data_IF_011782469900
#
_entry.id   IF_011782469900
#
_cell.length_a   1.000
_cell.length_b   1.000
_cell.length_c   1.000
_cell.angle_alpha   90.00
_cell.angle_beta   90.00
_cell.angle_gamma   90.00
#
_symmetry.space_group_name_H-M   'P 1'
#
loop_
_entity.id
_entity.type
_entity.pdbx_description
1 polymer ?
#
# COMPACT_ATOMS: atom_id res chain seq x y z
N UNK A 1 10.46 -14.14 -0.24
CA UNK A 1 11.81 -13.12 -1.34
C UNK A 1 12.04 -11.77 -0.90
N UNK A 2 11.20 -11.31 0.69
CA UNK A 2 11.37 -10.22 1.10
C UNK A 2 12.33 -10.48 2.23
N UNK A 3 13.04 -11.32 2.44
CA UNK A 3 14.45 -11.43 3.45
C UNK A 3 15.09 -11.20 2.68
N UNK A 4 15.65 -11.69 1.23
CA UNK A 4 16.84 -11.52 0.85
C UNK A 4 16.93 -9.54 0.04
N UNK A 5 15.64 -9.37 0.49
CA UNK A 5 15.67 -7.71 0.26
C UNK A 5 16.07 -6.48 1.23
N UNK A 6 16.65 -7.31 2.57
CA UNK A 6 16.67 -6.51 3.72
C UNK A 6 15.68 -6.47 4.72
N UNK A 7 14.98 -7.35 4.38
CA UNK A 7 13.46 -7.29 4.86
C UNK A 7 13.73 -7.89 6.05
N UNK A 8 13.20 -8.14 7.36
CA UNK A 8 14.05 -8.68 9.00
C UNK A 8 12.81 -9.37 9.88
N UNK A 9 11.81 -9.24 9.19
CA UNK A 9 10.56 -9.79 10.12
C UNK A 9 8.86 -9.37 9.01
N UNK A 10 8.48 -10.30 8.40
CA UNK A 10 6.66 -10.25 7.98
C UNK A 10 5.76 -10.40 9.01
N UNK A 11 5.14 -9.77 9.54
CA UNK A 11 4.04 -9.73 10.05
C UNK A 11 2.37 -10.08 9.19
N UNK A 12 2.04 -10.97 8.98
CA UNK A 12 0.59 -11.24 8.43
C UNK A 12 -0.72 -10.46 9.09
N UNK A 13 -1.62 -9.83 9.25
CA UNK A 13 -2.41 -9.42 9.54
C UNK A 13 -3.93 -10.06 9.31
N UNK A 14 -4.56 -10.98 9.89
CA UNK A 14 -5.34 -11.80 9.92
C UNK A 14 -6.82 -11.12 10.42
N UNK A 15 -7.68 -11.43 9.82
CA UNK A 15 -9.11 -11.07 10.01
C UNK A 15 -10.37 -12.75 10.05
N UNK A 16 -10.72 -12.38 8.83
CA UNK A 16 -11.83 -13.18 8.63
C UNK A 16 -10.81 -14.58 8.23
N UNK A 17 -11.30 -15.70 9.00
CA UNK A 17 -10.69 -17.55 8.50
C UNK A 17 -9.23 -17.35 8.97
N UNK A 18 -8.84 -16.97 9.88
CA UNK A 18 -7.55 -16.52 9.86
C UNK A 18 -6.71 -18.45 10.08
N UNK A 19 -7.53 -19.21 9.98
CA UNK A 19 -6.59 -20.47 10.37
C UNK A 19 -6.40 -20.93 9.01
N UNK A 20 -7.08 -20.57 7.40
CA UNK A 20 -6.84 -21.51 6.26
C UNK A 20 -5.69 -20.44 6.10
N UNK A 21 -5.70 -18.82 6.29
CA UNK A 21 -4.47 -17.91 6.22
C UNK A 21 -2.99 -18.85 6.44
N UNK A 22 -3.27 -19.27 7.86
CA UNK A 22 -2.16 -19.70 8.68
C UNK A 22 -1.65 -21.24 7.58
N UNK A 23 -2.31 -22.04 7.85
CA UNK A 23 -2.42 -23.32 7.12
C UNK A 23 -1.54 -23.01 5.79
N UNK A 24 -1.95 -21.90 4.71
CA UNK A 24 -1.17 -22.07 3.44
C UNK A 24 -0.54 -21.43 3.32
N UNK A 25 0.08 -20.59 4.56
CA UNK A 25 1.63 -19.99 4.47
C UNK A 25 2.03 -20.88 5.47
N UNK A 26 2.01 -21.66 6.19
CA UNK A 26 3.19 -22.57 7.04
C UNK A 26 4.38 -22.87 6.70
N UNK A 27 4.54 -23.04 5.13
CA UNK A 27 5.80 -23.34 3.96
C UNK A 27 6.65 -21.92 4.44
N UNK A 28 6.35 -20.90 4.46
CA UNK A 28 7.15 -19.92 5.23
C UNK A 28 7.23 -19.67 6.85
N UNK A 29 9.04 -19.70 6.72
CA UNK A 29 9.32 -19.81 7.89
C UNK A 29 8.98 -17.56 8.23
N UNK A 30 9.59 -17.67 9.69
CA UNK A 30 9.41 -16.51 10.18
C UNK A 30 8.53 -15.60 10.09
N UNK A 31 6.99 -15.79 9.38
CA UNK A 31 6.13 -15.04 9.88
C UNK A 31 5.06 -14.78 11.41
N UNK A 32 5.03 -13.77 11.46
CA UNK A 32 4.19 -13.68 12.83
C UNK A 32 2.79 -13.12 12.11
N UNK A 33 1.85 -13.76 12.57
CA UNK A 33 0.44 -13.49 12.49
C UNK A 33 -0.05 -13.12 14.03
N UNK A 34 -0.78 -12.03 13.21
CA UNK A 34 -1.51 -11.10 14.19
C UNK A 34 -3.32 -10.79 13.85
N UNK A 35 -4.07 -11.36 14.76
CA UNK A 35 -5.29 -11.42 14.66
C UNK A 35 -6.16 -9.78 14.79
N UNK A 36 -6.48 -9.11 13.42
CA UNK A 36 -7.32 -8.39 13.94
C UNK A 36 -8.94 -8.74 14.30
N UNK A 37 -9.79 -9.05 15.75
CA UNK A 37 -10.49 -9.61 16.47
C UNK A 37 -11.63 -8.70 15.65
N UNK A 38 -11.63 -7.52 14.85
CA UNK A 38 -12.58 -6.57 15.03
C UNK A 38 -12.51 -6.15 13.52
N UNK A 39 -11.93 -7.15 12.59
CA UNK A 39 -12.16 -6.81 11.49
C UNK A 39 -13.70 -6.41 10.86
N UNK A 40 -14.79 -7.01 11.19
CA UNK A 40 -15.70 -6.62 10.46
C UNK A 40 -16.51 -5.33 11.23
N UNK A 41 -15.37 -4.79 11.94
CA UNK A 41 -16.21 -2.76 12.73
C UNK A 41 -14.99 -2.23 12.01
N UNK A 42 -14.13 -2.38 11.33
CA UNK A 42 -12.56 -1.87 11.13
C UNK A 42 -12.32 -2.06 9.93
N UNK A 43 -11.11 -1.02 8.85
CA UNK A 43 -10.69 -1.18 7.83
C UNK A 43 -9.16 -1.32 7.60
N UNK A 44 -8.49 -1.34 6.38
CA UNK A 44 -7.17 -1.74 6.56
C UNK A 44 -6.24 -0.82 6.99
N UNK A 45 -6.13 0.28 7.59
CA UNK A 45 -5.32 0.83 8.34
C UNK A 45 -5.08 0.93 10.24
N UNK A 46 -6.49 0.75 10.13
CA UNK A 46 -6.59 -0.31 11.71
C UNK A 46 -5.76 -1.85 11.75
N UNK A 47 -5.86 -2.46 11.05
CA UNK A 47 -5.33 -4.03 10.67
C UNK A 47 -3.64 -3.55 10.68
N UNK A 48 -2.93 -2.83 10.01
CA UNK A 48 -1.98 -1.99 9.92
C UNK A 48 -1.43 -1.73 10.99
N UNK A 49 -1.96 -0.65 12.17
CA UNK A 49 -1.76 -0.38 12.87
C UNK A 49 -1.02 -1.48 14.30
N UNK A 50 -2.04 -2.45 14.02
CA UNK A 50 -1.62 -3.35 15.16
C UNK A 50 -0.27 -4.15 14.90
N UNK A 51 0.01 -4.05 14.00
CA UNK A 51 1.66 -4.22 13.23
C UNK A 51 2.57 -3.75 13.73
N UNK A 52 1.86 -1.86 13.60
CA UNK A 52 2.95 -0.69 13.83
C UNK A 52 3.42 -1.04 15.29
N UNK A 53 2.09 -1.31 16.01
CA UNK A 53 2.29 -1.11 17.68
C UNK A 53 3.30 -2.30 18.40
N UNK A 54 3.36 -3.41 17.67
CA UNK A 54 4.44 -4.17 18.11
C UNK A 54 6.41 -4.09 18.12
N UNK A 55 6.48 -3.09 17.20
CA UNK A 55 7.62 -2.82 16.88
C UNK A 55 8.00 -1.59 16.34
N UNK A 56 9.33 -0.66 17.00
CA UNK A 56 9.48 0.52 16.88
C UNK A 56 10.52 0.48 15.90
N UNK A 57 10.41 -0.26 14.68
CA UNK A 57 11.21 0.05 13.38
C UNK A 57 11.18 0.83 12.21
N UNK A 58 11.61 0.79 11.64
CA UNK A 58 11.24 1.40 9.64
C UNK A 58 10.16 0.32 9.25
N UNK A 59 9.18 0.24 9.09
CA UNK A 59 8.03 -0.64 8.29
C UNK A 59 7.82 -0.53 6.79
N UNK A 60 7.58 -1.15 5.90
CA UNK A 60 6.71 -1.38 5.03
C UNK A 60 5.49 -1.75 5.05
N UNK A 61 4.10 -1.01 5.09
CA UNK A 61 3.22 -1.61 4.77
C UNK A 61 2.77 -2.19 3.48
N UNK A 62 2.39 -3.37 3.20
CA UNK A 62 1.63 -3.93 1.66
C UNK A 62 0.55 -4.83 1.75
N UNK A 63 -0.55 -4.25 0.84
CA UNK A 63 -1.83 -4.71 0.12
C UNK A 63 -1.26 -6.54 0.02
N UNK A 64 -2.18 -7.22 0.37
CA UNK A 64 -1.69 -8.53 -0.31
C UNK A 64 -2.27 -8.88 -1.46
N UNK A 65 -3.04 -8.55 -2.38
CA UNK A 65 -3.78 -8.46 -3.55
C UNK A 65 -2.87 -8.20 -5.08
N UNK A 66 -2.02 -7.35 -4.45
CA UNK A 66 -0.75 -7.06 -5.73
C UNK A 66 0.51 -7.90 -5.50
N UNK A 67 0.87 -7.50 -7.17
CA UNK A 67 1.75 -8.36 -7.41
C UNK A 67 3.38 -7.21 -7.76
N UNK A 68 4.23 -7.53 -7.66
CA UNK A 68 5.34 -6.34 -7.37
C UNK A 68 6.79 -7.05 -7.77
N UNK A 69 7.71 -6.85 -8.20
CA UNK A 69 9.14 -7.20 -8.10
C UNK A 69 10.16 -6.83 -6.48
N UNK A 70 10.51 -7.84 -6.19
CA UNK A 70 11.31 -7.35 -4.97
C UNK A 70 12.04 -6.38 -4.88
N UNK A 71 12.58 -5.41 -5.73
CA UNK A 71 13.70 -4.44 -6.49
C UNK A 71 12.78 -3.29 -5.50
N UNK A 72 11.45 -3.12 -5.08
CA UNK A 72 10.58 -1.96 -4.44
C UNK A 72 11.32 -2.21 -3.26
N UNK A 73 11.45 -3.08 -2.39
CA UNK A 73 11.77 -2.85 -1.22
C UNK A 73 13.73 -2.90 -0.80
N UNK A 74 14.22 -2.81 -1.38
CA UNK A 74 15.89 -1.95 -1.75
C UNK A 74 15.61 -0.54 -2.07
N UNK A 75 14.71 -0.19 -2.93
CA UNK A 75 14.14 0.87 -3.09
C UNK A 75 14.07 2.00 -2.20
N UNK A 76 13.23 1.45 -1.52
CA UNK A 76 12.41 2.06 -0.28
C UNK A 76 13.45 2.05 0.67
N UNK A 77 13.95 1.19 1.03
CA UNK A 77 15.46 0.77 2.26
C UNK A 77 16.36 2.06 1.96
N UNK A 78 16.90 1.94 0.53
CA UNK A 78 18.28 2.62 0.54
C UNK A 78 17.89 4.19 0.40
N UNK A 79 16.66 4.57 0.16
CA UNK A 79 16.44 5.89 -0.14
C UNK A 79 16.44 6.64 0.85
N UNK A 80 16.63 6.25 2.02
CA UNK A 80 17.09 6.79 3.43
C UNK A 80 16.26 8.01 3.82
N UNK A 81 14.83 7.69 2.95
CA UNK A 81 13.87 9.20 2.95
C UNK A 81 13.78 9.13 4.69
N UNK A 82 13.75 10.38 5.40
CA UNK A 82 12.73 10.84 6.27
C UNK A 82 11.37 10.94 6.60
N UNK A 83 11.05 10.59 5.64
CA UNK A 83 9.44 11.11 5.34
C UNK A 83 9.11 9.86 5.22
N UNK A 84 7.88 9.59 5.42
CA UNK A 84 6.60 8.16 5.04
C UNK A 84 6.44 8.51 3.87
N UNK A 85 6.90 7.50 2.96
CA UNK A 85 7.40 7.52 1.32
C UNK A 85 6.30 6.51 0.67
N UNK A 86 6.06 6.77 -0.37
CA UNK A 86 4.34 6.40 -1.27
C UNK A 86 5.12 6.37 -2.48
N UNK A 87 5.24 4.84 -3.06
CA UNK A 87 5.48 4.58 -4.27
C UNK A 87 4.07 4.70 -4.99
N UNK A 88 4.63 5.01 -6.20
CA UNK A 88 3.48 4.71 -7.80
C UNK A 88 4.33 4.26 -8.92
N UNK A 89 2.52 3.87 -9.49
CA UNK A 89 3.16 3.96 -10.75
C UNK A 89 2.56 4.66 -11.62
N UNK A 90 3.48 5.20 -12.66
CA UNK A 90 3.83 6.32 -13.62
C UNK A 90 2.97 5.88 -14.72
N UNK A 91 2.89 4.59 -15.64
CA UNK A 91 1.97 4.43 -16.35
C UNK A 91 0.89 3.16 -16.17
N UNK A 92 0.23 3.72 -15.02
CA UNK A 92 -1.30 3.00 -14.70
C UNK A 92 -1.73 2.67 -15.54
N UNK A 93 -2.03 3.58 -16.56
CA UNK A 93 -3.01 3.39 -17.43
C UNK A 93 -2.90 1.91 -18.37
N UNK A 94 -1.80 1.69 -18.85
CA UNK A 94 -1.07 1.17 -19.51
C UNK A 94 -2.14 -0.95 -18.68
N UNK A 95 -1.51 -0.58 -17.86
CA UNK A 95 -2.16 -1.36 -16.79
C UNK A 95 -3.62 -1.75 -16.43
N UNK A 96 -4.53 -0.63 -16.21
CA UNK A 96 -5.66 -0.42 -16.27
C UNK A 96 -6.39 -1.14 -17.69
N UNK A 97 -5.91 -0.53 -18.15
CA UNK A 97 -6.29 -1.45 -19.95
C UNK A 97 -6.18 -2.92 -20.00
N UNK A 98 -4.91 -3.28 -19.07
CA UNK A 98 -4.94 -4.75 -19.19
C UNK A 98 -5.97 -5.65 -18.44
N UNK A 99 -6.05 -4.89 -16.99
CA UNK A 99 -6.82 -5.49 -16.55
C UNK A 99 -8.38 -5.35 -17.31
N UNK A 100 -8.72 -4.18 -18.13
CA UNK A 100 -9.70 -4.30 -18.75
C UNK A 100 -11.12 -3.57 -17.86
N UNK A 101 -10.65 -2.55 -16.52
CA UNK A 101 -11.30 -2.00 -15.56
C UNK A 101 -11.43 -0.31 -15.95
N UNK A 102 -12.74 -0.13 -15.91
CA UNK A 102 -12.79 1.29 -16.03
C UNK A 102 -12.26 2.74 -15.01
N UNK A 103 -11.37 3.39 -15.60
CA UNK A 103 -10.52 4.21 -14.95
C UNK A 103 -11.30 4.96 -14.16
N UNK A 104 -12.31 5.33 -14.12
CA UNK A 104 -13.53 6.56 -14.14
C UNK A 104 -14.04 5.58 -12.75
N UNK A 105 -13.96 4.64 -12.88
CA UNK A 105 -14.99 3.68 -11.58
C UNK A 105 -14.00 3.13 -10.63
N UNK A 106 -12.81 2.71 -10.85
CA UNK A 106 -11.71 1.99 -10.20
C UNK A 106 -10.31 2.59 -9.97
N UNK A 107 -10.24 3.37 -10.88
CA UNK A 107 -8.83 4.31 -10.58
C UNK A 107 -9.60 5.61 -9.28
N UNK A 108 -7.85 6.06 -8.78
CA UNK A 108 -8.68 6.99 -7.90
C UNK A 108 -7.32 8.45 -7.98
N UNK A 109 -7.30 9.50 -7.72
CA UNK A 109 -6.27 10.17 -7.73
C UNK A 109 -5.37 10.20 -7.06
N UNK A 110 -4.33 10.61 -8.19
CA UNK A 110 -2.39 10.42 -7.17
C UNK A 110 -1.92 11.58 -7.74
N UNK A 111 -1.47 12.82 -7.28
CA UNK A 111 -0.96 13.99 -7.73
C UNK A 111 0.43 14.47 -6.40
N UNK A 112 1.32 14.81 -7.45
CA UNK A 112 2.77 15.34 -6.77
C UNK A 112 3.11 16.42 -7.05
N UNK A 113 3.88 17.21 -6.06
CA UNK A 113 4.55 18.32 -6.57
C UNK A 113 6.06 18.37 -7.42
N UNK A 114 6.32 19.47 -7.76
CA UNK A 114 7.70 19.68 -8.09
C UNK A 114 8.58 18.89 -7.63
N UNK A 115 8.79 18.37 -6.09
CA UNK A 115 9.56 18.08 -5.54
C UNK A 115 9.28 16.63 -5.01
N UNK A 116 8.36 16.03 -5.81
CA UNK A 116 7.70 15.02 -5.65
C UNK A 116 7.06 14.10 -4.29
N UNK A 117 6.80 15.60 -3.71
CA UNK A 117 5.64 15.41 -2.57
C UNK A 117 4.55 14.96 -2.81
N UNK A 118 3.92 13.98 -1.96
CA UNK A 118 2.49 13.86 -2.19
C UNK A 118 0.73 14.67 -1.64
N UNK A 119 0.06 15.39 -3.06
CA UNK A 119 -0.48 16.65 -2.70
C UNK A 119 -1.87 16.14 -2.83
N UNK A 120 -2.10 14.97 -3.26
CA UNK A 120 -3.45 14.42 -3.19
C UNK A 120 -3.13 12.70 -3.56
N UNK A 121 -4.33 12.33 -2.59
CA UNK A 121 -4.73 10.74 -3.09
C UNK A 121 -6.01 10.24 -2.58
N UNK A 122 -6.44 9.72 -3.54
CA UNK A 122 -7.92 8.76 -3.40
C UNK A 122 -9.15 9.43 -3.49
N UNK A 123 -8.89 10.70 -4.34
CA UNK A 123 -10.31 10.94 -4.79
C UNK A 123 -10.79 10.62 -6.54
N UNK A 124 -12.26 10.48 -6.30
CA UNK A 124 -12.59 10.27 -7.61
C UNK A 124 -11.70 10.68 -9.01
N UNK A 125 -11.66 10.03 -10.12
CA UNK A 125 -11.15 10.53 -11.53
C UNK A 125 -12.52 10.48 -12.02
N UNK A 126 -12.42 11.69 -13.03
CA UNK A 126 -13.19 12.01 -13.77
C UNK A 126 -12.72 12.36 -14.89
N UNK A 127 -13.52 13.28 -15.95
CA UNK A 127 -12.83 13.99 -17.39
C UNK A 127 -12.16 14.82 -17.23
N UNK A 128 -12.73 15.79 -16.41
CA UNK A 128 -11.59 17.03 -15.98
C UNK A 128 -10.60 16.84 -15.22
N UNK A 129 -10.35 16.16 -14.28
CA UNK A 129 -9.45 15.58 -13.64
C UNK A 129 -8.27 14.82 -14.03
N UNK A 130 -7.95 13.92 -15.06
CA UNK A 130 -7.57 12.53 -15.40
C UNK A 130 -6.25 13.12 -15.93
N UNK A 131 -6.01 14.60 -16.63
CA UNK A 131 -4.95 15.00 -17.00
C UNK A 131 -3.90 15.12 -16.02
N UNK A 132 -3.82 15.72 -14.45
CA UNK A 132 -3.55 15.88 -13.52
C UNK A 132 -2.93 14.82 -12.52
N UNK A 133 -3.83 13.77 -13.46
CA UNK A 133 -3.07 12.54 -12.48
C UNK A 133 -1.57 12.03 -12.78
N UNK A 134 -0.82 12.41 -11.59
CA UNK A 134 0.71 11.93 -12.23
C UNK A 134 0.86 10.48 -12.48
N UNK A 135 0.20 9.38 -11.05
CA UNK A 135 0.14 7.88 -11.75
C UNK A 135 -0.45 7.45 -10.21
N UNK A 136 -0.66 6.49 -9.98
CA UNK A 136 -1.49 5.64 -9.33
C UNK A 136 -0.49 5.37 -8.11
N UNK A 137 -1.52 4.83 -7.06
CA UNK A 137 -1.17 4.33 -5.75
C UNK A 137 -0.62 2.59 -6.01
N UNK A 138 0.13 2.16 -5.34
CA UNK A 138 0.72 0.78 -5.90
C UNK A 138 0.12 -0.10 -4.19
N UNK A 139 -0.03 0.14 -3.23
CA UNK A 139 -0.50 -0.42 -2.43
C UNK A 139 0.77 -0.13 -1.17
N UNK A 140 1.93 0.31 -1.60
CA UNK A 140 2.77 -0.12 -0.40
C UNK A 140 3.04 1.09 0.27
N UNK A 141 3.30 1.10 1.15
CA UNK A 141 3.22 2.39 2.13
C UNK A 141 5.17 2.12 3.25
N UNK A 142 5.69 2.96 3.32
CA UNK A 142 7.25 2.99 3.73
C UNK A 142 7.26 4.28 4.98
N UNK A 143 7.21 3.57 5.99
CA UNK A 143 7.13 4.66 7.45
C UNK A 143 8.18 4.36 7.84
N UNK A 144 9.23 5.03 8.42
CA UNK A 144 10.06 5.41 9.43
C UNK A 144 10.11 5.39 10.28
N UNK A 145 10.69 4.65 11.17
CA UNK A 145 10.29 4.13 12.93
C UNK A 145 9.80 5.98 13.57
N UNK A 146 10.88 6.74 13.58
CA UNK A 146 9.43 8.04 14.07
C UNK A 146 8.82 9.08 13.76
N UNK A 147 8.30 7.99 12.57
CA UNK A 147 6.79 8.53 12.24
C UNK A 147 5.86 7.88 12.94
N UNK A 148 6.21 6.77 13.37
CA UNK A 148 5.32 5.36 13.61
C UNK A 148 4.27 6.31 14.90
N UNK A 149 4.68 6.96 15.89
CA UNK A 149 3.96 7.21 16.84
C UNK A 149 3.21 8.04 16.63
N UNK A 150 3.54 9.00 15.70
CA UNK A 150 2.72 9.88 15.24
C UNK A 150 1.61 9.44 14.29
N UNK A 151 1.68 8.34 13.46
CA UNK A 151 0.61 7.75 12.72
C UNK A 151 -0.17 7.48 13.11
N UNK A 152 0.21 6.60 14.78
CA UNK A 152 -0.69 6.27 15.77
C UNK A 152 -1.90 7.31 16.01
N UNK A 153 -0.61 8.43 16.50
CA UNK A 153 -1.70 9.20 17.26
C UNK A 153 -2.61 9.79 16.02
N UNK A 154 -2.37 10.42 15.00
CA UNK A 154 -2.97 10.46 13.83
C UNK A 154 -4.62 10.08 13.81
N UNK A 155 -4.03 8.86 13.59
CA UNK A 155 -5.01 7.21 13.52
C UNK A 155 -6.43 7.68 14.68
N UNK A 156 -5.71 7.52 15.73
CA UNK A 156 -6.91 8.15 17.46
C UNK A 156 -7.71 8.84 16.96
N UNK A 157 -6.65 9.85 16.83
CA UNK A 157 -7.57 11.39 16.63
C UNK A 157 -9.20 11.46 15.49
N UNK A 158 -8.51 10.41 14.48
CA UNK A 158 -9.62 9.81 13.53
C UNK A 158 -10.60 9.50 13.61
N UNK A 159 -11.99 9.65 13.93
CA UNK A 159 -13.10 8.69 13.97
C UNK A 159 -13.57 7.77 13.55
N UNK A 160 -13.13 8.32 12.49
CA UNK A 160 -13.64 6.92 11.44
C UNK A 160 -12.78 5.80 11.32
N UNK A 161 -13.30 4.46 11.80
CA UNK A 161 -13.25 3.01 12.33
C UNK A 161 -12.49 2.62 10.82
N UNK A 162 -13.50 2.47 9.89
CA UNK A 162 -13.44 2.38 8.27
C UNK A 162 -12.92 2.99 7.57
N UNK A 163 -11.59 3.28 8.12
CA UNK A 163 -10.76 4.17 7.09
C UNK A 163 -9.42 3.51 6.34
N UNK A 164 -9.78 3.78 4.93
CA UNK A 164 -8.90 3.01 3.72
C UNK A 164 -7.53 4.00 3.88
N UNK A 165 -6.41 3.49 3.45
CA UNK A 165 -5.19 3.95 3.42
C UNK A 165 -4.75 5.40 2.72
N UNK A 166 -5.85 5.51 1.35
CA UNK A 166 -5.84 6.35 0.34
C UNK A 166 -6.58 7.78 1.45
N UNK A 167 -7.92 7.78 2.15
CA UNK A 167 -8.22 8.42 2.62
C UNK A 167 -7.46 9.09 4.19
N UNK A 168 -6.96 7.89 4.99
CA UNK A 168 -5.79 8.36 5.89
C UNK A 168 -4.39 9.45 5.28
N UNK A 169 -3.98 8.75 4.15
CA UNK A 169 -2.63 9.61 3.95
C UNK A 169 -3.78 10.59 3.21
N UNK A 170 -4.63 10.76 2.27
CA UNK A 170 -5.10 12.41 2.54
C UNK A 170 -4.85 12.91 3.47
N UNK A 171 -5.50 12.11 4.70
CA UNK A 171 -6.00 13.37 6.05
C UNK A 171 -4.27 13.80 6.47
N UNK A 172 -3.29 12.58 6.31
CA UNK A 172 -2.07 13.44 6.76
C UNK A 172 -1.62 14.66 5.89
N UNK A 173 -1.71 14.51 4.75
CA UNK A 173 -1.45 15.80 3.68
C UNK A 173 -2.57 17.15 4.33
N UNK A 174 -3.44 17.06 4.38
CA UNK A 174 -4.49 17.77 5.34
C UNK A 174 -3.93 18.76 6.64
N UNK A 175 -3.21 17.73 7.70
CA UNK A 175 -2.32 17.85 8.46
C UNK A 175 -0.99 18.37 8.86
N UNK A 176 -0.36 18.66 7.12
CA UNK A 176 0.62 19.28 6.76
C UNK A 176 1.61 18.55 6.98
N UNK A 177 1.32 16.87 6.96
CA UNK A 177 2.65 16.06 7.07
C UNK A 177 3.18 15.83 5.71
N UNK A 178 4.11 16.00 5.23
CA UNK A 178 5.06 15.44 3.82
C UNK A 178 5.08 14.30 3.91
N UNK A 179 4.84 14.03 3.10
CA UNK A 179 4.60 12.43 2.58
C UNK A 179 5.53 12.53 1.01
N UNK A 180 6.55 11.63 0.89
CA UNK A 180 7.71 11.27 -0.13
C UNK A 180 7.05 10.75 -1.52
N UNK A 181 7.04 10.67 -2.27
CA UNK A 181 6.68 9.95 -3.77
C UNK A 181 7.88 9.60 -4.21
N UNK A 182 7.75 7.98 -4.69
CA UNK A 182 8.32 7.75 -5.77
C UNK A 182 7.98 6.53 -6.82
N UNK A 183 8.54 7.14 -7.91
CA UNK A 183 8.48 6.38 -9.05
C UNK A 183 8.37 5.18 -8.87
N UNK A 184 8.15 3.73 -9.11
CA UNK A 184 8.32 2.49 -9.61
C UNK A 184 8.08 2.09 -11.29
N UNK A 185 9.79 1.71 -11.37
CA UNK A 185 9.27 1.56 -12.90
C UNK A 185 9.67 0.03 -13.64
N UNK A 186 9.37 -1.07 -12.58
CA UNK A 186 8.96 -1.74 -12.88
C UNK A 186 7.26 -2.68 -12.90
N UNK A 187 7.03 -4.17 -13.66
CA UNK A 187 6.30 -4.43 -13.44
C UNK A 187 5.05 -4.24 -12.45
N UNK A 188 4.25 -3.72 -12.14
CA UNK A 188 3.15 -3.96 -10.89
C UNK A 188 1.49 -4.33 -11.53
N UNK A 189 1.19 -4.88 -10.37
CA UNK A 189 -0.28 -5.50 -10.94
C UNK A 189 -1.18 -5.25 -9.55
N UNK A 190 -2.46 -5.30 -9.71
CA UNK A 190 -3.19 -5.84 -8.77
C UNK A 190 -4.28 -6.72 -9.68
N UNK A 191 -5.27 -7.57 -8.17
CA UNK A 191 -5.47 -8.60 -8.41
C UNK A 191 -6.63 -8.15 -7.43
N UNK A 192 -8.23 -7.68 -7.91
CA UNK A 192 -9.15 -7.82 -7.45
C UNK A 192 -10.09 -9.00 -7.70
N UNK A 193 -10.19 -9.65 -8.91
CA UNK A 193 -10.94 -10.42 -9.16
C UNK A 193 -10.50 -12.24 -10.19
N UNK A 194 -11.51 -13.13 -10.31
CA UNK A 194 -10.35 -14.06 -11.08
C UNK A 194 -10.02 -13.83 -12.17
N UNK A 195 -10.57 -12.93 -12.95
CA UNK A 195 -9.74 -12.36 -14.43
C UNK A 195 -8.66 -11.70 -14.46
N UNK A 196 -8.30 -10.59 -13.43
CA UNK A 196 -7.02 -10.02 -12.93
C UNK A 196 -5.74 -10.98 -12.56
N UNK A 197 -6.63 -12.40 -11.33
CA UNK A 197 -5.53 -13.46 -11.51
C UNK A 197 -5.37 -14.52 -13.25
N UNK A 198 -6.00 -14.70 -13.88
CA UNK A 198 -5.82 -15.47 -15.03
C UNK A 198 -4.91 -14.62 -15.99
N UNK A 199 -5.09 -12.90 -15.85
CA UNK A 199 -4.68 -12.51 -16.82
C UNK A 199 -3.12 -11.97 -16.55
N UNK A 200 -3.27 -11.62 -15.23
CA UNK A 200 -1.63 -11.97 -14.13
C UNK A 200 -0.72 -12.96 -14.68
N UNK A 201 -1.92 -14.34 -14.45
CA UNK A 201 -0.83 -15.76 -14.66
C UNK A 201 -0.01 -15.90 -16.56
N UNK A 202 -0.71 -15.46 -17.29
CA UNK A 202 -0.80 -15.29 -18.61
C UNK A 202 0.99 -14.24 -18.68
N UNK A 203 0.74 -13.44 -17.77
CA UNK A 203 2.41 -12.35 -18.32
C UNK A 203 3.10 -12.99 -17.74
N UNK A 204 2.98 -13.69 -16.54
CA UNK A 204 4.40 -14.00 -15.60
C UNK A 204 4.97 -15.24 -16.12
N UNK A 205 4.25 -16.07 -17.35
CA UNK A 205 4.54 -17.18 -17.77
C UNK A 205 5.18 -17.05 -19.35
N UNK A 206 5.35 -15.67 -19.67
CA UNK A 206 5.52 -15.05 -20.79
C UNK A 206 7.02 -14.80 -20.38
#
# INVERSE_FOLDING_TARGET
>A
DGYHSGIKKIDVITGFKPNNIKQNLKKYNKLRFINNNKYNHTDMVHSALLGLKKDNTDTIISYTDIYFQKSIFSQLIKSKNKNITIPFIKNWKQIWKIRKKNIFEDAETFKIDKNSFLKEIGQKINKKNLKEIDGQFMGLIYIPKEHIKLVIKLYKKNNNRKLQFTGFLNSLIKDDIKLSSIEYKKFWYEIDDLEDYKNLEKIIKQ
#
